data_IF_911644749755
#
_entry.id   IF_911644749755
#
_cell.length_a   1.000
_cell.length_b   1.000
_cell.length_c   1.000
_cell.angle_alpha   90.00
_cell.angle_beta   90.00
_cell.angle_gamma   90.00
#
_symmetry.space_group_name_H-M   'P 1'
#
loop_
_entity.id
_entity.type
_entity.pdbx_description
1 polymer ?
#
# COMPACT_ATOMS: atom_id res chain seq x y z
N UNK A 1 -14.51 6.11 34.24
CA UNK A 1 -13.89 5.99 32.68
C UNK A 1 -12.46 6.68 32.42
N UNK A 2 -11.75 6.57 32.55
CA UNK A 2 -10.42 6.96 32.26
C UNK A 2 -9.98 7.70 30.91
N UNK A 3 -10.19 8.83 30.51
CA UNK A 3 -9.94 9.49 28.86
C UNK A 3 -8.82 8.27 28.61
N UNK A 4 -8.97 7.47 27.39
CA UNK A 4 -8.10 7.09 26.85
C UNK A 4 -7.39 8.20 26.09
N UNK A 5 -5.84 8.43 26.01
CA UNK A 5 -5.18 9.44 25.41
C UNK A 5 -5.26 9.43 24.24
N UNK A 6 -5.42 10.59 23.19
CA UNK A 6 -5.56 10.65 22.26
C UNK A 6 -4.39 10.29 21.49
N UNK A 7 -4.93 9.42 20.51
CA UNK A 7 -3.22 8.99 19.48
C UNK A 7 -2.42 10.49 19.04
N UNK A 8 -1.31 10.07 19.33
CA UNK A 8 -0.34 11.12 18.88
C UNK A 8 -0.27 11.56 17.34
N UNK A 9 -0.75 12.99 17.51
CA UNK A 9 -0.10 13.31 16.00
C UNK A 9 0.52 13.91 15.14
N UNK A 10 1.61 13.05 15.30
CA UNK A 10 3.10 12.84 14.78
C UNK A 10 2.55 11.39 13.82
N UNK A 11 1.63 10.58 14.18
CA UNK A 11 1.10 9.48 13.91
C UNK A 11 0.44 9.75 12.47
N UNK A 12 -0.12 10.83 12.18
CA UNK A 12 -0.91 10.84 11.07
C UNK A 12 -0.48 11.44 9.91
N UNK A 13 0.99 12.22 10.56
CA UNK A 13 1.71 12.57 9.33
C UNK A 13 2.71 11.43 9.03
N UNK A 14 3.10 11.08 9.74
CA UNK A 14 4.53 9.76 9.44
C UNK A 14 2.89 8.48 8.22
N UNK A 15 2.16 8.41 8.61
CA UNK A 15 1.48 7.62 7.68
C UNK A 15 1.08 8.48 6.37
N UNK A 16 0.49 9.97 6.69
CA UNK A 16 0.84 10.92 5.25
C UNK A 16 2.34 10.75 4.58
N UNK A 17 2.89 11.03 5.17
CA UNK A 17 4.44 10.39 4.50
C UNK A 17 4.57 9.00 3.92
N UNK A 18 4.15 8.03 4.31
CA UNK A 18 4.32 6.55 3.56
C UNK A 18 2.87 6.66 2.81
N UNK A 19 1.54 6.93 2.79
CA UNK A 19 0.81 7.18 1.59
C UNK A 19 1.63 7.85 0.61
N UNK A 20 2.12 8.75 0.28
CA UNK A 20 2.89 9.70 -0.48
C UNK A 20 4.19 9.10 -1.41
N UNK A 21 5.09 8.31 -0.33
CA UNK A 21 5.92 7.51 -0.96
C UNK A 21 5.82 6.90 -1.55
N UNK A 22 4.78 5.66 -1.10
CA UNK A 22 4.20 4.35 -1.49
C UNK A 22 3.26 4.95 -3.25
N UNK A 23 2.85 5.88 -3.12
CA UNK A 23 2.02 6.48 -4.25
C UNK A 23 2.86 6.88 -5.26
N UNK A 24 3.96 7.66 -4.82
CA UNK A 24 5.01 8.24 -6.45
C UNK A 24 5.76 7.04 -7.03
N UNK A 25 5.69 5.96 -5.21
CA UNK A 25 6.68 4.45 -6.11
C UNK A 25 5.93 3.72 -6.99
N UNK A 26 4.96 3.59 -6.47
CA UNK A 26 3.79 2.65 -7.39
C UNK A 26 2.96 3.15 -8.33
N UNK A 27 3.08 4.67 -8.72
CA UNK A 27 2.59 5.01 -9.99
C UNK A 27 3.77 4.60 -10.96
N UNK A 28 5.43 5.19 -10.47
CA UNK A 28 6.09 5.07 -11.38
C UNK A 28 6.68 3.60 -11.30
N UNK A 29 6.64 2.52 -11.14
CA UNK A 29 6.69 1.69 -11.18
C UNK A 29 5.62 1.18 -12.19
N UNK A 30 4.19 1.60 -11.91
CA UNK A 30 3.12 1.14 -13.11
C UNK A 30 3.33 1.47 -14.44
N UNK A 31 3.65 2.96 -14.15
CA UNK A 31 4.10 3.70 -15.60
C UNK A 31 5.37 2.98 -16.26
N UNK A 32 6.17 2.96 -15.64
CA UNK A 32 7.59 2.25 -15.86
C UNK A 32 7.62 1.00 -16.37
N UNK A 33 6.82 0.36 -15.56
CA UNK A 33 7.20 -1.20 -15.27
C UNK A 33 8.29 -1.79 -14.83
N UNK A 34 8.88 -0.96 -13.98
CA UNK A 34 10.22 -0.98 -12.90
C UNK A 34 10.19 -0.27 -11.50
N UNK A 35 10.71 -0.98 -10.54
CA UNK A 35 10.80 -0.80 -9.56
C UNK A 35 11.89 0.32 -9.07
N UNK A 36 11.89 1.16 -8.65
CA UNK A 36 13.13 2.55 -8.25
C UNK A 36 13.68 1.61 -7.04
N UNK A 37 12.85 0.71 -6.04
CA UNK A 37 13.47 0.43 -4.50
C UNK A 37 12.92 -1.06 -4.84
N UNK A 38 14.24 -2.41 -4.78
CA UNK A 38 14.98 -3.13 -4.73
C UNK A 38 15.10 -3.19 -3.46
N UNK A 39 14.43 -3.86 -2.65
CA UNK A 39 14.72 -4.61 -0.87
C UNK A 39 14.24 -5.78 -0.63
N UNK A 40 14.24 -6.50 -0.29
CA UNK A 40 14.12 -8.06 0.00
C UNK A 40 13.68 -8.90 -0.94
N UNK A 41 12.59 -9.51 -1.07
CA UNK A 41 11.66 -10.40 -2.05
C UNK A 41 11.51 -9.42 -3.11
N UNK A 42 11.52 -8.24 -3.41
CA UNK A 42 11.04 -6.93 -4.28
C UNK A 42 12.24 -6.97 -5.57
N UNK A 43 13.54 -7.79 -4.84
CA UNK A 43 14.73 -7.88 -6.10
C UNK A 43 14.45 -9.20 -6.73
N UNK A 44 13.97 -10.21 -6.31
CA UNK A 44 13.51 -11.10 -6.99
C UNK A 44 12.49 -11.20 -8.27
N UNK A 45 12.24 -9.60 -8.46
CA UNK A 45 10.95 -9.65 -9.46
C UNK A 45 12.00 -9.12 -10.83
N UNK A 46 11.82 -9.62 -11.91
CA UNK A 46 12.20 -9.57 -13.21
C UNK A 46 11.97 -8.98 -14.34
N UNK A 47 10.59 -9.26 -14.26
CA UNK A 47 9.41 -9.13 -15.43
C UNK A 47 8.57 -7.36 -15.54
N UNK A 48 8.68 -6.95 -16.41
CA UNK A 48 7.61 -5.79 -16.00
C UNK A 48 6.38 -5.72 -15.96
N UNK A 49 5.75 -6.84 -16.00
CA UNK A 49 4.25 -7.16 -15.88
C UNK A 49 3.89 -7.51 -13.83
N UNK A 50 5.02 -8.12 -13.64
CA UNK A 50 5.28 -8.19 -12.08
C UNK A 50 5.63 -7.06 -11.20
N UNK A 51 6.80 -5.92 -11.99
CA UNK A 51 6.87 -5.15 -11.21
C UNK A 51 5.43 -3.89 -11.45
N UNK A 52 4.53 -3.87 -12.90
CA UNK A 52 3.34 -3.02 -12.70
C UNK A 52 2.33 -3.56 -11.50
N UNK A 53 1.81 -4.82 -11.36
CA UNK A 53 1.36 -5.63 -10.49
C UNK A 53 1.88 -5.15 -8.96
N UNK A 54 2.88 -5.25 -8.40
CA UNK A 54 3.99 -4.33 -7.16
C UNK A 54 3.30 -3.02 -7.06
N UNK A 55 3.26 -2.15 -8.64
CA UNK A 55 2.83 -0.87 -8.46
C UNK A 55 1.41 -0.62 -7.92
N UNK A 56 1.02 -1.32 -8.49
CA UNK A 56 -0.39 -1.49 -8.26
C UNK A 56 -0.89 -1.49 -6.39
N UNK A 57 -0.01 -2.60 -6.36
CA UNK A 57 0.00 -3.11 -4.54
C UNK A 57 0.32 -1.98 -3.93
N UNK A 58 1.41 -1.64 -3.97
CA UNK A 58 1.92 -0.11 -3.46
C UNK A 58 0.84 1.21 -3.28
N UNK A 59 0.38 1.47 -4.59
CA UNK A 59 -0.82 2.39 -4.64
C UNK A 59 -2.00 1.75 -3.79
N UNK A 60 -2.37 0.78 -3.76
CA UNK A 60 -3.49 0.34 -2.52
C UNK A 60 -3.28 0.15 -0.94
N UNK A 61 -1.96 -0.34 -0.87
CA UNK A 61 -1.17 0.18 0.21
C UNK A 61 -1.00 1.55 0.78
N UNK A 62 -0.97 2.22 -0.29
CA UNK A 62 -0.70 3.90 -0.10
C UNK A 62 -2.15 4.56 0.17
N UNK A 63 -3.45 3.96 -0.01
CA UNK A 63 -4.61 4.53 0.05
C UNK A 63 -4.94 3.75 1.37
N UNK A 64 -4.87 2.67 1.56
CA UNK A 64 -4.87 2.15 3.40
C UNK A 64 -3.94 2.91 4.25
N UNK A 65 -2.92 3.51 4.04
CA UNK A 65 -2.05 4.44 4.67
C UNK A 65 -2.92 5.48 5.05
N UNK A 66 -3.02 6.03 3.82
CA UNK A 66 -4.16 7.30 3.82
C UNK A 66 -5.19 7.55 4.98
N UNK A 67 -6.19 6.21 4.31
CA UNK A 67 -7.65 6.27 5.50
C UNK A 67 -6.88 5.43 6.67
N UNK A 68 -6.30 5.26 7.04
CA UNK A 68 -5.79 5.01 8.22
C UNK A 68 -5.49 6.35 9.17
N UNK A 69 -4.69 7.10 8.23
CA UNK A 69 -4.01 8.45 8.85
C UNK A 69 -5.20 9.47 8.99
N UNK A 70 -6.11 9.18 7.67
CA UNK A 70 -7.42 9.82 8.12
C UNK A 70 -8.16 9.84 9.53
N UNK A 71 -8.61 8.38 9.85
CA UNK A 71 -8.92 8.18 10.79
C UNK A 71 -8.32 8.26 12.07
N UNK A 72 -6.86 8.24 12.11
CA UNK A 72 -6.35 8.44 13.37
C UNK A 72 -6.56 10.03 13.28
N UNK A 73 -6.49 10.99 12.60
CA UNK A 73 -6.54 12.52 12.27
C UNK A 73 -8.13 12.60 13.21
N UNK A 74 -8.90 11.96 12.96
CA UNK A 74 -10.57 12.04 13.38
C UNK A 74 -10.59 11.91 15.02
N UNK A 75 -9.86 11.00 15.28
CA UNK A 75 -9.55 10.31 16.62
C UNK A 75 -8.75 11.33 17.30
N UNK A 76 -7.61 12.03 16.87
CA UNK A 76 -6.91 13.16 17.82
C UNK A 76 -8.03 14.30 17.87
N UNK A 77 -9.02 14.88 16.72
CA UNK A 77 -10.12 15.77 16.69
C UNK A 77 -11.25 15.40 17.88
N UNK A 78 -11.16 14.01 18.45
CA UNK A 78 -12.42 13.62 19.33
C UNK A 78 -13.31 13.14 18.17
N UNK A 79 -13.59 13.11 16.89
CA UNK A 79 -14.60 12.89 16.39
C UNK A 79 -14.45 11.08 16.00
N UNK A 80 -15.41 10.80 16.00
CA UNK A 80 -15.38 8.68 15.75
C UNK A 80 -15.56 8.74 14.36
N UNK A 81 -14.41 7.59 14.15
CA UNK A 81 -14.22 7.38 12.24
C UNK A 81 -15.60 6.56 12.06
N UNK A 82 -15.67 6.71 10.89
CA UNK A 82 -16.86 5.85 10.31
C UNK A 82 -16.72 4.59 10.51
N UNK A 83 -17.59 3.64 10.82
CA UNK A 83 -17.58 1.97 11.98
C UNK A 83 -17.00 1.20 10.88
N UNK A 84 -17.86 1.18 8.90
CA UNK A 84 -17.08 0.65 7.65
C UNK A 84 -16.03 1.08 6.65
N UNK A 85 -14.89 2.19 7.62
CA UNK A 85 -13.88 2.24 7.21
C UNK A 85 -12.72 1.58 7.56
N UNK A 86 -12.85 0.49 9.10
CA UNK A 86 -12.04 -0.63 9.12
C UNK A 86 -12.30 -1.57 8.27
N UNK A 87 -13.43 -2.02 8.08
CA UNK A 87 -13.57 -3.45 6.74
C UNK A 87 -13.20 -2.75 5.29
N UNK A 88 -13.70 -1.68 5.00
CA UNK A 88 -12.57 -0.60 3.92
C UNK A 88 -11.05 -0.92 3.99
N UNK A 89 -10.27 -0.31 5.06
CA UNK A 89 -8.91 -0.37 5.14
C UNK A 89 -8.69 -2.25 4.83
N UNK A 90 -8.90 -3.15 6.05
CA UNK A 90 -9.38 -4.62 5.94
C UNK A 90 -8.98 -5.34 4.31
N UNK A 91 -10.13 -4.80 3.56
CA UNK A 91 -9.99 -5.36 2.31
C UNK A 91 -8.80 -4.74 1.24
N UNK A 92 -8.55 -3.45 1.29
CA UNK A 92 -7.37 -2.87 0.84
C UNK A 92 -6.21 -3.74 0.87
N UNK A 93 -5.77 -4.14 2.21
CA UNK A 93 -4.57 -5.20 2.51
C UNK A 93 -4.90 -6.46 2.33
N UNK A 94 -6.00 -6.97 2.03
CA UNK A 94 -6.10 -8.29 1.34
C UNK A 94 -5.72 -8.45 -0.48
N UNK A 95 -6.76 -7.07 -0.69
CA UNK A 95 -6.70 -6.76 -2.72
C UNK A 95 -4.72 -6.63 -2.75
N UNK A 96 -4.17 -6.11 -1.68
CA UNK A 96 -2.92 -5.48 -2.03
C UNK A 96 -1.52 -6.53 -1.76
N UNK A 97 -1.87 -7.64 -0.79
CA UNK A 97 -1.45 -9.16 -0.44
C UNK A 97 -1.63 -9.91 -1.56
N UNK A 98 -3.03 -10.09 -2.26
CA UNK A 98 -3.50 -10.62 -3.47
C UNK A 98 -2.53 -10.21 -4.61
N UNK A 99 -2.42 -8.79 -5.05
CA UNK A 99 -1.43 -8.64 -6.04
C UNK A 99 -0.43 -8.71 -5.89
N UNK A 100 0.58 -8.83 -4.72
CA UNK A 100 1.77 -9.19 -4.25
C UNK A 100 1.86 -10.74 -5.11
N UNK A 101 1.31 -11.66 -4.00
CA UNK A 101 0.73 -12.85 -4.66
C UNK A 101 0.71 -13.32 -5.92
N UNK A 102 0.24 -12.22 -6.44
CA UNK A 102 -0.07 -12.60 -7.88
C UNK A 102 1.32 -11.83 -8.91
N UNK A 103 1.60 -10.98 -8.56
CA UNK A 103 2.92 -10.38 -9.14
C UNK A 103 3.80 -11.12 -8.92
N UNK A 104 4.57 -12.10 -7.39
CA UNK A 104 5.69 -13.34 -7.52
C UNK A 104 5.04 -14.36 -8.34
N UNK A 105 3.79 -15.07 -8.74
CA UNK A 105 3.10 -16.00 -9.68
C UNK A 105 3.69 -15.59 -10.77
N UNK A 106 3.36 -14.59 -11.51
CA UNK A 106 3.54 -14.13 -12.75
C UNK A 106 5.28 -13.93 -13.54
N UNK A 107 5.95 -13.52 -12.57
CA UNK A 107 7.08 -13.51 -12.21
C UNK A 107 8.10 -14.82 -12.24
N UNK A 108 7.92 -16.19 -11.86
CA UNK A 108 8.26 -17.12 -11.60
C UNK A 108 7.89 -18.08 -13.00
N UNK A 109 6.40 -17.54 -13.71
CA UNK A 109 6.48 -18.26 -14.42
C UNK A 109 6.59 -16.96 -15.87
N UNK A 110 7.72 -16.30 -16.25
CA UNK A 110 7.59 -15.55 -17.50
C UNK A 110 7.44 -16.64 -18.55
N UNK A 111 6.19 -16.12 -19.05
CA UNK A 111 5.48 -16.52 -20.06
C UNK A 111 6.32 -17.03 -21.42
N UNK A 112 6.36 -18.03 -21.98
CA UNK A 112 7.19 -18.78 -22.69
C UNK A 112 6.73 -17.92 -24.10
N UNK A 113 6.66 -16.41 -24.07
CA UNK A 113 6.37 -15.92 -25.54
C UNK A 113 7.06 -14.51 -25.57
N UNK A 114 8.13 -14.94 -26.68
CA UNK A 114 9.50 -14.82 -27.16
C UNK A 114 10.54 -15.43 -27.63
N UNK A 115 9.83 -16.42 -28.84
CA UNK A 115 10.45 -17.19 -29.58
C UNK A 115 10.14 -16.10 -30.96
#
# INVERSE_FOLDING_TARGET
MGDLPAPPAALTWILYGIALAGLVIGLHALVTGRLLVKFGKLREISTSRAARLVGLSLLIDSLASFEIGREIGLLVNHVEPPHWSQFFVFALFIAAAFLQWLAFRVDRHPSRVGA
#
